data_IF_966262711410
#
_entry.id   IF_966262711410
#
_cell.length_a   1.000
_cell.length_b   1.000
_cell.length_c   1.000
_cell.angle_alpha   90.00
_cell.angle_beta   90.00
_cell.angle_gamma   90.00
#
_symmetry.space_group_name_H-M   'P 1'
#
loop_
_entity.id
_entity.type
_entity.pdbx_description
1 polymer ?
#
# COMPACT_ATOMS: atom_id res chain seq x y z
N UNK A 1 18.45 -8.40 4.82
CA UNK A 1 18.42 -8.53 3.46
C UNK A 1 16.96 -9.11 2.86
N UNK A 2 16.20 -8.15 2.28
CA UNK A 2 15.58 -8.14 1.28
C UNK A 2 16.00 -9.54 -0.15
N UNK A 3 15.74 -10.57 0.29
CA UNK A 3 16.20 -11.88 -0.70
C UNK A 3 15.04 -12.03 -1.92
N UNK A 4 14.09 -11.35 -1.64
CA UNK A 4 12.92 -11.18 -2.69
C UNK A 4 13.30 -10.19 -3.36
N UNK A 5 13.71 -8.99 -3.52
CA UNK A 5 13.59 -7.32 -3.88
C UNK A 5 14.02 -7.89 -5.58
N UNK A 6 15.22 -8.31 -5.56
CA UNK A 6 15.56 -8.43 -7.39
C UNK A 6 14.74 -9.59 -8.01
N UNK A 7 14.56 -10.60 -7.17
CA UNK A 7 13.53 -11.56 -8.37
C UNK A 7 11.80 -10.70 -8.39
N UNK A 8 11.38 -10.09 -7.03
CA UNK A 8 10.16 -9.40 -7.42
C UNK A 8 10.62 -8.00 -8.98
N UNK A 9 11.39 -7.84 -8.91
CA UNK A 9 11.71 -6.98 -9.96
C UNK A 9 12.06 -7.50 -11.39
N UNK A 10 12.52 -8.60 -10.85
CA UNK A 10 13.00 -9.33 -12.44
C UNK A 10 11.27 -9.70 -12.86
N UNK A 11 10.67 -10.19 -12.30
CA UNK A 11 9.13 -10.76 -12.43
C UNK A 11 8.24 -9.88 -13.14
N UNK A 12 8.64 -8.19 -11.97
CA UNK A 12 8.07 -7.29 -12.75
C UNK A 12 8.24 -6.94 -13.88
N UNK A 13 9.70 -6.91 -14.31
CA UNK A 13 9.78 -6.48 -15.43
C UNK A 13 9.77 -7.60 -17.13
N UNK A 14 9.62 -8.98 -16.65
CA UNK A 14 9.07 -10.48 -17.16
C UNK A 14 7.69 -9.66 -17.66
N UNK A 15 7.15 -9.28 -16.65
CA UNK A 15 5.77 -9.16 -17.13
C UNK A 15 5.35 -7.99 -17.80
N UNK A 16 6.22 -7.15 -17.75
CA UNK A 16 6.04 -5.65 -18.56
C UNK A 16 6.44 -6.32 -19.96
N UNK A 17 7.38 -6.63 -20.37
CA UNK A 17 7.77 -7.79 -21.39
C UNK A 17 6.58 -8.29 -21.78
N UNK A 18 5.77 -9.40 -21.65
CA UNK A 18 4.76 -10.01 -21.75
C UNK A 18 3.68 -9.41 -22.00
N UNK A 19 3.42 -8.42 -21.63
CA UNK A 19 1.97 -7.55 -21.84
C UNK A 19 2.63 -7.00 -23.12
N UNK A 20 3.78 -5.98 -23.47
CA UNK A 20 4.16 -5.18 -24.32
C UNK A 20 4.43 -6.46 -25.66
N UNK A 21 4.51 -7.44 -25.51
CA UNK A 21 4.26 -8.97 -26.28
C UNK A 21 2.76 -8.95 -27.26
N UNK A 22 1.57 -9.19 -26.14
CA UNK A 22 0.56 -9.27 -25.95
C UNK A 22 -0.29 -7.83 -27.21
N UNK A 23 0.13 -7.16 -26.58
CA UNK A 23 -0.36 -5.92 -27.05
C UNK A 23 0.18 -5.27 -28.54
N UNK A 24 1.09 -6.11 -28.47
CA UNK A 24 1.87 -6.27 -30.38
C UNK A 24 1.02 -7.06 -30.97
N UNK A 25 0.75 -8.03 -30.71
CA UNK A 25 0.24 -9.19 -31.36
C UNK A 25 -0.91 -8.46 -31.41
N UNK A 26 -1.65 -8.01 -30.54
CA UNK A 26 -3.35 -7.27 -31.11
C UNK A 26 -3.33 -6.30 -31.97
N UNK A 27 -2.81 -5.97 -32.08
CA UNK A 27 -2.31 -4.65 -33.11
C UNK A 27 -2.83 -3.57 -32.56
N UNK A 28 -2.64 -3.35 -31.20
CA UNK A 28 -3.16 -2.31 -30.54
C UNK A 28 -1.65 -1.12 -30.55
N UNK A 29 -2.32 0.26 -31.31
CA UNK A 29 -0.91 0.86 -31.41
C UNK A 29 -1.18 1.53 -29.93
N UNK A 30 0.00 1.46 -28.98
CA UNK A 30 0.21 2.27 -28.03
C UNK A 30 0.82 3.68 -28.04
N UNK A 31 -0.23 4.36 -28.15
CA UNK A 31 0.00 5.70 -28.17
C UNK A 31 0.61 6.33 -26.64
N UNK A 32 1.36 7.67 -26.72
CA UNK A 32 1.63 7.94 -25.75
C UNK A 32 0.68 8.27 -24.57
N UNK A 33 -0.75 8.30 -24.81
CA UNK A 33 -1.54 7.62 -23.42
C UNK A 33 -1.56 6.58 -23.07
N UNK A 34 -1.23 5.71 -23.51
CA UNK A 34 -1.16 3.97 -22.88
C UNK A 34 0.21 3.82 -22.25
N UNK A 35 1.13 4.69 -22.95
CA UNK A 35 2.43 4.53 -21.74
C UNK A 35 2.09 4.87 -20.48
N UNK A 36 1.76 6.34 -20.44
CA UNK A 36 0.92 7.11 -19.26
C UNK A 36 -0.03 6.23 -18.59
N UNK A 37 -0.40 5.04 -18.89
CA UNK A 37 -1.66 4.10 -17.98
C UNK A 37 -0.64 2.97 -17.96
N UNK A 38 0.03 2.22 -18.44
CA UNK A 38 1.16 1.23 -17.65
C UNK A 38 1.85 1.81 -16.70
N UNK A 39 2.51 3.34 -16.41
CA UNK A 39 2.59 3.80 -15.67
C UNK A 39 1.64 4.24 -14.38
N UNK A 40 0.19 4.05 -14.59
CA UNK A 40 -0.61 4.18 -14.08
C UNK A 40 -1.31 2.95 -13.11
N UNK A 41 -1.05 1.99 -13.93
CA UNK A 41 -1.21 0.71 -13.21
C UNK A 41 -0.11 0.81 -11.80
N UNK A 42 1.19 1.02 -11.42
CA UNK A 42 2.06 0.82 -10.68
C UNK A 42 1.96 2.35 -9.80
N UNK A 43 1.35 3.09 -10.25
CA UNK A 43 1.17 4.31 -9.56
C UNK A 43 -0.54 4.00 -8.88
N UNK A 44 -0.94 2.69 -9.18
CA UNK A 44 -2.60 2.57 -8.31
C UNK A 44 -1.57 1.92 -7.28
N UNK A 45 -0.12 1.15 -7.24
CA UNK A 45 -0.23 0.68 -5.93
C UNK A 45 0.35 1.49 -5.28
N UNK A 46 -0.56 1.92 -3.73
CA UNK A 46 -0.47 3.00 -3.23
C UNK A 46 0.47 3.05 -1.67
N UNK A 47 0.78 1.35 -1.37
CA UNK A 47 1.09 1.03 0.13
C UNK A 47 3.15 1.23 -0.83
N UNK A 48 3.34 1.14 -1.96
CA UNK A 48 5.06 1.03 -2.35
C UNK A 48 5.69 1.48 -1.12
N UNK A 49 5.85 2.76 -0.58
CA UNK A 49 6.21 3.69 0.43
C UNK A 49 5.24 3.64 1.64
N UNK A 50 5.29 2.56 2.54
CA UNK A 50 4.50 2.61 3.48
C UNK A 50 5.26 2.72 4.75
N UNK A 51 4.38 3.44 6.16
CA UNK A 51 5.27 3.54 7.46
C UNK A 51 3.78 3.35 8.62
N UNK A 52 4.08 2.69 9.55
CA UNK A 52 2.75 2.00 10.24
C UNK A 52 3.72 3.04 11.92
N UNK A 53 2.71 4.05 12.20
CA UNK A 53 2.93 4.76 13.33
C UNK A 53 1.60 3.96 14.26
N UNK A 54 2.38 3.78 15.70
CA UNK A 54 1.44 3.29 16.48
C UNK A 54 1.58 4.38 17.74
N UNK A 55 0.14 4.56 18.24
CA UNK A 55 0.16 5.48 19.40
C UNK A 55 -0.33 5.01 19.84
N UNK A 56 -0.38 5.12 21.63
CA UNK A 56 -0.83 4.78 23.01
C UNK A 56 -2.21 4.90 23.30
N UNK A 57 -2.58 6.20 22.92
CA UNK A 57 -3.97 6.92 22.85
C UNK A 57 -4.47 6.99 21.56
N UNK A 58 -5.88 7.51 21.68
CA UNK A 58 -6.33 8.12 20.95
C UNK A 58 -6.23 9.24 20.53
N UNK A 59 -6.05 10.19 21.67
CA UNK A 59 -5.56 11.91 21.31
C UNK A 59 -4.23 11.88 20.42
N UNK A 60 -3.19 11.35 20.72
CA UNK A 60 -1.98 10.63 20.03
C UNK A 60 -2.33 10.18 18.35
N UNK A 61 -3.58 9.59 18.35
CA UNK A 61 -3.40 9.02 16.99
C UNK A 61 -3.74 10.04 16.48
N UNK A 62 -4.79 11.03 16.83
CA UNK A 62 -4.97 12.50 16.06
C UNK A 62 -4.22 13.52 16.41
N UNK A 63 -3.30 13.23 16.87
CA UNK A 63 -2.14 14.54 17.04
C UNK A 63 -1.50 13.70 15.45
N UNK A 64 -1.07 12.54 15.74
CA UNK A 64 -0.14 12.49 14.73
C UNK A 64 -1.03 12.67 13.29
N UNK A 65 -2.27 12.26 12.79
CA UNK A 65 -3.69 12.96 12.02
C UNK A 65 -3.04 14.11 11.48
N UNK A 66 -3.23 15.16 12.15
CA UNK A 66 -3.05 16.49 12.38
C UNK A 66 -1.89 16.82 11.62
N UNK A 67 -0.69 16.66 12.22
CA UNK A 67 0.54 16.85 12.08
C UNK A 67 0.71 16.39 10.41
N UNK A 68 0.55 15.01 10.26
CA UNK A 68 1.06 14.77 8.56
C UNK A 68 -0.09 14.87 8.01
N UNK A 69 -1.42 16.05 7.99
CA UNK A 69 -2.08 16.40 6.89
C UNK A 69 -1.48 18.25 6.68
N UNK A 70 -0.95 18.37 8.16
CA UNK A 70 -0.64 19.79 7.64
C UNK A 70 1.00 19.80 6.99
N UNK A 71 1.46 18.75 7.30
CA UNK A 71 2.95 18.71 6.51
C UNK A 71 2.85 18.17 5.44
N UNK A 72 1.97 17.09 4.91
CA UNK A 72 2.05 16.76 3.72
C UNK A 72 0.90 17.20 3.12
N UNK A 73 0.82 16.93 1.44
CA UNK A 73 -0.53 16.81 0.94
C UNK A 73 -1.34 15.28 0.94
N UNK A 74 -2.50 16.12 1.63
CA UNK A 74 -3.50 14.44 1.76
C UNK A 74 -4.24 14.67 0.14
N UNK A 75 -3.92 12.85 -0.22
CA UNK A 75 -4.27 12.69 -1.26
C UNK A 75 -5.66 11.96 -1.05
N UNK A 76 -5.53 10.91 -0.10
CA UNK A 76 -7.41 10.05 0.44
C UNK A 76 -6.64 9.56 1.71
N UNK A 77 -8.10 9.55 2.63
CA UNK A 77 -7.84 9.17 4.04
C UNK A 77 -8.84 7.59 3.85
N UNK A 78 -8.52 6.39 4.51
CA UNK A 78 -9.30 5.26 4.67
C UNK A 78 -9.74 5.71 6.53
N UNK A 79 -10.07 5.43 6.82
CA UNK A 79 -10.74 5.33 8.46
C UNK A 79 -11.82 4.41 8.79
N UNK A 80 -10.82 3.29 9.28
CA UNK A 80 -11.70 2.04 10.02
C UNK A 80 -12.20 2.29 11.39
N UNK A 81 -11.75 2.96 12.13
CA UNK A 81 -12.51 3.28 13.32
C UNK A 81 -13.96 3.99 13.51
N UNK A 82 -13.99 4.43 12.20
CA UNK A 82 -15.73 4.68 11.82
C UNK A 82 -17.14 3.50 12.26
N UNK A 83 -18.37 3.80 13.00
CA UNK A 83 -18.94 3.33 13.02
C UNK A 83 -19.94 2.75 12.21
N UNK A 84 -19.88 1.53 11.55
CA UNK A 84 -20.50 0.98 10.86
C UNK A 84 -19.45 0.53 9.60
N UNK A 85 -18.04 1.22 9.57
CA UNK A 85 -17.23 0.27 9.27
C UNK A 85 -17.58 -1.01 9.24
N UNK A 86 -17.78 -2.32 8.01
CA UNK A 86 -17.66 -3.12 7.97
C UNK A 86 -16.68 -4.18 7.77
N UNK A 87 -15.55 -3.89 8.84
CA UNK A 87 -14.15 -4.60 8.53
C UNK A 87 -13.73 -4.58 9.93
N UNK A 88 -13.13 -5.70 9.89
CA UNK A 88 -12.55 -5.74 11.47
C UNK A 88 -11.07 -5.23 11.59
N UNK A 89 -10.89 -4.37 10.48
CA UNK A 89 -9.53 -3.50 10.93
C UNK A 89 -9.86 -2.68 11.15
N UNK A 90 -8.69 -1.78 12.15
CA UNK A 90 -9.06 -1.13 13.38
C UNK A 90 -7.57 -0.14 12.96
N UNK A 91 -7.55 0.82 12.15
CA UNK A 91 -6.63 1.55 11.40
C UNK A 91 -7.35 2.94 11.11
N UNK A 92 -6.96 4.44 10.65
CA UNK A 92 -6.47 4.78 9.91
C UNK A 92 -5.64 5.00 9.20
N UNK A 93 -5.64 4.74 7.45
CA UNK A 93 -4.43 4.93 6.47
C UNK A 93 -4.73 6.18 5.94
N UNK A 94 -3.64 6.98 5.92
CA UNK A 94 -3.52 8.54 5.04
C UNK A 94 -2.59 7.59 4.05
N UNK A 95 -3.06 8.56 2.54
CA UNK A 95 -2.14 8.17 1.18
C UNK A 95 -1.56 9.96 1.54
N UNK A 96 -0.18 10.26 1.25
CA UNK A 96 0.20 11.44 1.36
C UNK A 96 1.06 11.71 0.08
N UNK A 97 0.84 12.65 -0.70
CA UNK A 97 1.87 13.17 -1.23
C UNK A 97 3.48 13.99 -0.72
N UNK A 98 4.19 13.01 -0.81
CA UNK A 98 5.65 13.72 -0.07
C UNK A 98 6.73 14.20 -1.16
N UNK A 99 7.20 14.91 -1.58
CA UNK A 99 8.02 15.90 -2.34
C UNK A 99 9.57 15.14 -1.81
N UNK A 100 10.02 14.94 -2.81
CA UNK A 100 11.16 14.96 -2.78
C UNK A 100 12.18 14.89 -3.58
N UNK A 101 13.64 15.07 -4.06
CA UNK A 101 14.70 15.32 -5.14
C UNK A 101 14.56 15.11 -6.62
N UNK A 102 13.04 13.71 -6.87
CA UNK A 102 13.00 12.81 -7.75
C UNK A 102 11.37 13.22 -8.18
N UNK A 103 10.88 14.30 -7.63
CA UNK A 103 9.50 14.49 -7.62
C UNK A 103 8.50 13.93 -6.26
N UNK A 104 7.43 14.03 -6.63
CA UNK A 104 6.05 13.94 -5.46
C UNK A 104 5.91 11.93 -4.94
N UNK A 105 6.21 11.71 -4.16
CA UNK A 105 6.26 10.15 -4.02
C UNK A 105 4.78 9.71 -3.34
N UNK A 106 3.76 8.73 -3.45
CA UNK A 106 2.60 8.48 -2.84
C UNK A 106 3.49 7.71 -1.44
N UNK A 107 3.12 7.91 -0.55
CA UNK A 107 3.17 7.49 0.64
C UNK A 107 2.16 6.85 1.57
N UNK A 108 1.95 5.68 1.95
CA UNK A 108 1.04 4.98 2.84
C UNK A 108 1.06 5.11 4.08
N UNK A 109 0.62 6.18 5.27
CA UNK A 109 1.18 6.52 6.38
C UNK A 109 -0.53 5.48 7.08
N UNK A 110 0.05 4.44 7.78
CA UNK A 110 -0.64 3.46 8.75
C UNK A 110 -1.06 3.94 10.14
N UNK A 111 -1.99 4.64 10.57
CA UNK A 111 -2.08 4.87 12.21
C UNK A 111 -2.65 4.36 12.85
N UNK A 112 -2.57 3.62 13.91
CA UNK A 112 -3.18 2.69 14.52
C UNK A 112 -2.36 2.46 16.29
N UNK A 113 -3.61 2.37 16.91
CA UNK A 113 -3.59 2.11 17.95
C UNK A 113 -2.84 0.90 18.70
N UNK A 114 -1.60 1.12 19.65
CA UNK A 114 -0.87 0.41 19.69
C UNK A 114 -1.89 -1.26 20.28
N UNK A 115 -2.99 -1.42 20.70
CA UNK A 115 -3.14 -2.78 20.66
C UNK A 115 -3.94 -2.95 19.71
N UNK A 116 -4.62 -2.31 18.93
CA UNK A 116 -4.55 -2.58 17.36
C UNK A 116 -3.67 -3.36 16.48
N UNK A 117 -2.55 -2.64 17.15
CA UNK A 117 -1.23 -3.12 16.27
C UNK A 117 -0.85 -4.45 16.68
N UNK A 118 -1.32 -4.91 18.21
CA UNK A 118 -0.53 -6.24 17.96
C UNK A 118 -1.55 -7.22 17.82
N UNK A 119 -2.66 -6.79 17.51
CA UNK A 119 -3.87 -7.76 17.28
C UNK A 119 -3.91 -7.90 15.06
N UNK A 120 -3.20 -6.31 15.00
CA UNK A 120 -2.77 -7.11 13.49
C UNK A 120 -2.56 -8.16 12.93
N UNK A 121 -1.52 -9.05 13.64
CA UNK A 121 -1.35 -9.96 12.99
C UNK A 121 -2.45 -11.40 12.94
N UNK A 122 -3.36 -11.34 13.88
CA UNK A 122 -4.58 -11.70 13.80
C UNK A 122 -5.51 -11.62 12.69
N UNK A 123 -5.48 -10.43 12.41
CA UNK A 123 -6.68 -9.57 12.12
C UNK A 123 -6.37 -9.95 10.47
N UNK A 124 -4.70 -9.91 9.87
CA UNK A 124 -4.80 -10.39 9.00
C UNK A 124 -4.89 -11.99 8.51
N UNK A 125 -5.48 -12.84 9.66
CA UNK A 125 -4.88 -13.88 9.38
C UNK A 125 -5.83 -14.65 8.27
N UNK A 126 -7.42 -14.33 7.99
CA UNK A 126 -8.22 -14.49 7.11
C UNK A 126 -7.77 -14.15 5.75
N UNK A 127 -7.58 -12.60 5.85
CA UNK A 127 -7.09 -12.26 4.31
C UNK A 127 -5.54 -12.88 4.01
N UNK A 128 -4.56 -13.21 4.53
CA UNK A 128 -3.62 -13.99 4.22
C UNK A 128 -3.75 -15.42 3.98
N UNK A 129 -4.73 -16.03 4.66
CA UNK A 129 -5.75 -17.34 4.11
C UNK A 129 -6.09 -17.00 2.51
N UNK A 130 -6.86 -16.43 2.39
CA UNK A 130 -8.00 -15.94 1.17
C UNK A 130 -6.59 -16.05 -0.01
N UNK A 131 -5.31 -15.23 0.39
CA UNK A 131 -4.47 -14.76 -0.60
C UNK A 131 -3.67 -16.19 -0.88
N UNK A 132 -3.62 -17.15 -0.31
CA UNK A 132 -2.88 -18.03 -0.83
C UNK A 132 -1.71 -17.76 -0.13
N UNK A 133 -1.42 -16.87 1.21
CA UNK A 133 0.01 -16.55 1.14
C UNK A 133 0.35 -17.45 2.48
N UNK A 134 0.81 -18.00 2.72
CA UNK A 134 1.46 -19.17 3.79
C UNK A 134 2.42 -19.69 3.89
N UNK A 135 3.66 -18.58 3.80
CA UNK A 135 4.97 -18.13 4.29
C UNK A 135 5.16 -17.65 5.61
N UNK A 136 4.16 -16.96 5.85
CA UNK A 136 4.57 -16.45 7.49
C UNK A 136 4.89 -17.70 8.67
N UNK A 137 6.13 -17.15 9.20
CA UNK A 137 6.20 -18.12 10.49
C UNK A 137 5.04 -18.60 11.44
N UNK A 138 4.14 -17.61 11.50
CA UNK A 138 3.19 -17.87 12.57
C UNK A 138 1.80 -18.49 12.23
N UNK A 139 2.52 -18.79 10.91
CA UNK A 139 0.83 -20.08 10.65
C UNK A 139 1.43 -21.53 10.20
N UNK A 140 2.86 -21.54 10.45
CA UNK A 140 3.19 -22.85 10.50
C UNK A 140 3.88 -23.73 11.90
N UNK A 141 2.62 -23.22 12.89
CA UNK A 141 2.63 -23.74 14.28
C UNK A 141 1.58 -24.40 14.59
#
# INVERSE_FOLDING_TARGET
>A
EAKKFPRIMEKTLQRIEEINHELKEAHVALGDKAKMMLRTSAAFICDINGVTLVAQTAEELKTFYERLTSAFRLLRTKNTYQAGANVDYRDVKLFLGVGTDVGELVVEAQLILKDGYREKRWMHLPYVFIRGDLDWPYIRT
#
